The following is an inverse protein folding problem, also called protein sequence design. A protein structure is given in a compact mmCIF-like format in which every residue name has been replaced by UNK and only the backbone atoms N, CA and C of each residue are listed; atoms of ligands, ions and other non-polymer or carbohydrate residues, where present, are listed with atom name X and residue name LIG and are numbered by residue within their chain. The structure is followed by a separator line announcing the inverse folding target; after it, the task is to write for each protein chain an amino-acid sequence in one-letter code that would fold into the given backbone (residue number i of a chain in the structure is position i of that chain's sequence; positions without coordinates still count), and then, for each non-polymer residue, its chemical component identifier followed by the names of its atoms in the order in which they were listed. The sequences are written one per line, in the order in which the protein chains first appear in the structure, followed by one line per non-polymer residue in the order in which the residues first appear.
data_IF_921290793696
#
_entry.id   IF_921290793696
#
_cell.length_a   1.000
_cell.length_b   1.000
_cell.length_c   1.000
_cell.angle_alpha   90.00
_cell.angle_beta   90.00
_cell.angle_gamma   90.00
#
_symmetry.space_group_name_H-M   'P 1'
#
loop_
_entity.id
_entity.type
_entity.pdbx_description
1 polymer ?
#
# COMPACT_ATOMS: atom_id res chain seq x y z
N UNK A 1 26.33 1.90 49.22
CA UNK A 1 25.39 2.85 50.12
C UNK A 1 24.29 3.00 49.47
N UNK A 2 22.87 2.14 50.03
CA UNK A 2 21.87 2.50 49.34
C UNK A 2 20.91 3.19 49.98
N UNK A 3 20.42 4.06 49.75
CA UNK A 3 19.34 4.95 50.43
C UNK A 3 18.08 4.67 49.71
N UNK A 4 17.28 4.52 50.57
CA UNK A 4 15.53 3.77 50.44
C UNK A 4 14.66 5.06 50.98
N UNK A 5 13.91 5.66 50.02
CA UNK A 5 12.46 6.18 50.60
C UNK A 5 12.17 7.54 50.64
N UNK A 6 10.68 7.96 50.31
CA UNK A 6 10.10 7.42 51.03
C UNK A 6 8.92 7.49 49.48
N UNK A 7 7.76 6.91 49.27
CA UNK A 7 6.65 6.70 48.82
C UNK A 7 6.08 7.89 49.18
N UNK A 8 5.19 8.59 48.45
CA UNK A 8 4.10 10.03 48.99
C UNK A 8 3.06 9.75 48.06
N UNK A 9 2.04 8.69 48.90
CA UNK A 9 0.72 9.06 48.75
C UNK A 9 -0.37 10.25 48.80
N UNK A 10 -0.20 10.73 47.58
CA UNK A 10 -1.21 12.00 47.31
C UNK A 10 -2.46 11.50 46.71
N UNK A 11 -3.59 11.34 47.79
CA UNK A 11 -4.97 11.76 47.18
C UNK A 11 -5.10 13.42 46.40
N UNK A 12 -5.18 12.83 45.20
CA UNK A 12 -5.69 14.31 45.06
C UNK A 12 -7.66 13.94 44.30
N UNK A 13 -7.76 15.08 44.94
CA UNK A 13 -9.08 15.48 44.81
C UNK A 13 -9.90 15.56 43.72
N UNK A 14 -11.22 14.72 43.31
CA UNK A 14 -12.20 14.66 42.75
C UNK A 14 -12.81 16.40 42.39
N UNK A 15 -12.45 16.93 41.49
CA UNK A 15 -12.58 18.29 40.79
C UNK A 15 -13.29 17.68 39.44
N UNK A 16 -14.62 17.80 39.61
CA UNK A 16 -15.54 17.16 38.37
C UNK A 16 -15.49 18.45 37.15
N UNK A 17 -14.40 18.04 36.56
CA UNK A 17 -14.04 18.79 35.04
C UNK A 17 -15.28 18.75 34.45
N UNK A 18 -16.12 19.36 34.02
CA UNK A 18 -17.58 19.38 33.18
C UNK A 18 -17.08 18.94 31.83
N UNK A 19 -16.99 17.95 31.13
CA UNK A 19 -16.69 16.92 29.91
C UNK A 19 -18.21 17.65 28.75
N UNK A 20 -17.44 19.31 28.29
CA UNK A 20 -18.35 19.90 27.49
C UNK A 20 -17.91 19.20 25.83
N UNK A 21 -18.96 17.98 25.51
CA UNK A 21 -18.49 17.50 24.11
C UNK A 21 -19.62 18.59 23.12
N UNK A 22 -19.17 19.22 22.55
CA UNK A 22 -19.28 19.68 21.51
C UNK A 22 -20.02 19.27 20.53
N UNK A 23 -21.39 19.21 21.03
CA UNK A 23 -22.58 18.53 19.76
C UNK A 23 -22.94 19.68 18.71
N UNK A 24 -22.40 19.54 17.69
CA UNK A 24 -22.60 20.09 15.70
C UNK A 24 -23.62 18.72 15.14
N UNK A 25 -24.75 19.30 15.89
CA UNK A 25 -25.86 18.06 15.30
C UNK A 25 -26.58 19.24 14.23
N UNK A 26 -25.27 19.07 12.91
CA UNK A 26 -25.84 19.44 11.54
C UNK A 26 -26.73 18.20 11.14
N UNK A 27 -27.79 18.38 10.49
CA UNK A 27 -28.85 17.51 10.40
C UNK A 27 -28.24 16.49 9.43
N UNK A 28 -28.07 15.33 9.46
CA UNK A 28 -27.31 14.22 8.45
C UNK A 28 -27.97 13.80 7.54
N UNK A 29 -27.38 14.24 6.47
CA UNK A 29 -28.12 13.05 5.21
C UNK A 29 -27.85 11.79 5.60
N UNK A 30 -29.13 10.99 4.42
CA UNK A 30 -29.27 10.04 5.04
C UNK A 30 -28.08 9.14 4.60
N UNK A 31 -27.22 8.02 5.00
CA UNK A 31 -25.99 7.49 4.58
C UNK A 31 -25.66 6.78 3.13
N UNK A 32 -25.16 6.85 2.02
CA UNK A 32 -24.83 6.32 0.78
C UNK A 32 -25.52 5.18 1.04
N UNK A 33 -26.10 4.67 -0.04
CA UNK A 33 -26.46 3.44 -0.15
C UNK A 33 -25.08 2.34 -0.32
N UNK A 34 -23.97 2.50 -0.18
CA UNK A 34 -23.12 1.59 -1.02
C UNK A 34 -22.15 1.44 0.37
N UNK A 35 -22.30 2.46 1.62
CA UNK A 35 -21.97 2.38 2.98
C UNK A 35 -22.56 1.33 3.62
N UNK A 36 -21.43 0.55 4.17
CA UNK A 36 -22.18 -0.76 5.05
C UNK A 36 -22.27 -0.87 6.58
N UNK A 37 -23.17 -0.91 6.98
CA UNK A 37 -23.56 -1.39 8.65
C UNK A 37 -22.14 -1.94 9.64
N UNK A 38 -21.68 -3.05 8.42
CA UNK A 38 -20.36 -3.49 9.36
C UNK A 38 -19.34 -4.22 8.20
N UNK A 39 -18.30 -3.99 7.77
CA UNK A 39 -17.11 -4.34 7.00
C UNK A 39 -16.18 -5.54 7.78
N UNK A 40 -16.26 -6.49 7.30
CA UNK A 40 -15.32 -7.35 7.72
C UNK A 40 -14.18 -7.88 6.72
N UNK A 41 -13.10 -8.22 7.52
CA UNK A 41 -11.92 -8.27 7.00
C UNK A 41 -11.31 -6.58 6.41
N UNK A 42 -11.43 -5.75 6.96
CA UNK A 42 -10.85 -4.76 6.42
C UNK A 42 -8.99 -4.92 6.58
N UNK A 43 -8.73 -4.37 5.93
CA UNK A 43 -7.06 -4.49 5.81
C UNK A 43 -6.50 -3.64 5.83
N UNK A 44 -5.94 -2.98 7.52
CA UNK A 44 -5.25 -1.86 7.97
C UNK A 44 -4.01 -1.50 7.24
N UNK A 45 -3.74 -0.08 6.48
CA UNK A 45 -2.26 -0.20 5.81
C UNK A 45 -1.45 1.10 6.60
N UNK A 46 -0.45 0.40 7.49
CA UNK A 46 -0.09 1.46 8.22
C UNK A 46 1.64 1.64 7.97
N UNK A 47 1.95 2.37 9.02
CA UNK A 47 3.78 3.15 8.44
C UNK A 47 4.62 1.68 8.57
N UNK A 48 4.52 1.04 9.10
CA UNK A 48 5.44 -0.46 8.82
C UNK A 48 5.11 -1.15 7.85
N UNK A 49 3.99 -1.37 6.90
CA UNK A 49 3.70 -1.53 5.96
C UNK A 49 4.06 -0.91 4.93
N UNK A 50 4.35 0.35 4.88
CA UNK A 50 4.54 0.82 4.01
C UNK A 50 5.91 2.08 3.57
N UNK A 51 6.44 2.25 2.10
CA UNK A 51 7.73 3.14 2.28
C UNK A 51 7.44 4.40 1.29
N UNK A 52 7.85 5.01 1.19
CA UNK A 52 7.93 6.24 0.42
C UNK A 52 9.30 6.46 -0.26
N UNK A 53 9.61 7.29 -1.50
CA UNK A 53 10.60 7.56 -2.00
C UNK A 53 10.72 8.28 -3.25
N UNK A 54 10.59 9.56 -3.01
CA UNK A 54 10.41 10.33 -4.03
C UNK A 54 9.26 10.38 -4.79
N UNK A 55 8.04 10.66 -3.60
CA UNK A 55 6.78 10.77 -4.09
C UNK A 55 6.26 9.33 -4.04
N UNK A 56 6.67 8.80 -4.79
CA UNK A 56 6.48 6.97 -4.91
C UNK A 56 6.32 6.41 -3.75
N UNK A 57 5.04 5.74 -3.36
CA UNK A 57 4.60 4.80 -2.37
C UNK A 57 4.79 3.39 -2.76
N UNK A 58 5.31 2.49 -1.78
CA UNK A 58 5.24 1.02 -1.66
C UNK A 58 3.95 0.71 -0.63
N UNK A 59 2.77 -0.13 -1.27
CA UNK A 59 2.07 -0.34 -0.18
C UNK A 59 2.39 -1.53 0.28
N UNK A 60 3.19 -2.11 0.98
CA UNK A 60 3.64 -3.68 1.14
C UNK A 60 3.06 -5.17 1.38
N UNK A 61 1.84 -5.32 1.33
CA UNK A 61 0.64 -6.02 1.26
C UNK A 61 0.13 -6.95 0.49
N UNK A 62 0.21 -8.35 0.34
CA UNK A 62 -0.19 -9.05 -0.18
C UNK A 62 -1.40 -9.33 -0.08
N UNK A 63 -2.57 -9.11 -1.58
CA UNK A 63 -3.78 -9.16 -0.93
C UNK A 63 -4.53 -10.27 -2.20
N UNK A 64 -4.98 -11.00 -1.54
CA UNK A 64 -5.93 -11.95 -2.32
C UNK A 64 -6.95 -10.98 -2.51
N UNK A 65 -7.43 -11.23 -3.49
CA UNK A 65 -8.83 -10.29 -4.15
C UNK A 65 -10.17 -11.14 -3.72
N UNK A 66 -10.72 -10.61 -2.98
CA UNK A 66 -12.36 -11.47 -2.66
C UNK A 66 -12.88 -11.72 -3.81
N UNK A 67 -13.75 -13.15 -4.05
CA UNK A 67 -14.32 -12.90 -5.05
C UNK A 67 -15.99 -12.01 -5.04
N UNK A 68 -16.47 -12.33 -3.98
CA UNK A 68 -17.97 -12.39 -3.71
C UNK A 68 -18.39 -10.52 -2.59
N UNK A 69 -16.73 -9.89 -2.75
CA UNK A 69 -17.16 -8.49 -1.97
C UNK A 69 -16.40 -7.52 -2.14
N UNK A 70 -16.35 -6.39 -1.88
CA UNK A 70 -15.60 -5.13 -1.90
C UNK A 70 -15.05 -5.72 -0.76
N UNK A 71 -13.47 -5.19 -1.38
CA UNK A 71 -12.17 -4.80 -0.83
C UNK A 71 -12.01 -3.74 0.22
N UNK A 72 -11.49 -3.97 1.48
CA UNK A 72 -11.76 -2.30 2.29
C UNK A 72 -10.86 -1.98 3.35
N UNK A 73 -10.40 -1.28 3.12
CA UNK A 73 -8.75 -0.85 3.54
C UNK A 73 -8.95 0.49 4.45
N UNK A 74 -8.36 0.49 5.11
CA UNK A 74 -8.05 1.53 6.62
C UNK A 74 -6.93 2.36 6.52
N UNK A 75 -6.87 3.46 6.23
CA UNK A 75 -5.50 3.81 5.65
C UNK A 75 -4.83 4.82 6.84
N UNK A 76 -4.15 4.14 8.00
CA UNK A 76 -3.40 4.40 8.97
C UNK A 76 -2.09 4.94 8.92
N UNK A 77 -1.93 5.46 7.36
CA UNK A 77 -0.69 6.13 7.13
C UNK A 77 -1.10 7.59 6.01
N UNK A 78 -0.11 8.83 5.76
CA UNK A 78 -0.37 9.82 5.35
C UNK A 78 -0.02 9.99 3.48
N UNK A 79 -0.67 8.30 2.95
CA UNK A 79 -0.33 8.46 1.49
C UNK A 79 -1.45 9.52 1.05
N UNK A 80 -1.07 10.19 -0.08
CA UNK A 80 -1.92 11.13 -0.46
C UNK A 80 -3.29 10.64 -1.30
N UNK A 81 -4.41 10.88 -1.40
CA UNK A 81 -5.44 10.59 -1.82
C UNK A 81 -5.31 10.02 -3.13
N UNK A 82 -5.30 11.21 -3.44
CA UNK A 82 -5.14 11.24 -5.55
C UNK A 82 -4.68 10.78 -5.65
N UNK A 83 -3.10 9.80 -5.15
CA UNK A 83 -2.54 8.34 -5.62
C UNK A 83 -3.40 7.14 -6.12
N UNK A 84 -4.74 7.09 -4.90
CA UNK A 84 -5.51 6.10 -5.28
C UNK A 84 -6.78 6.11 -5.92
N UNK A 85 -6.95 7.52 -6.24
CA UNK A 85 -7.78 7.88 -7.81
C UNK A 85 -7.66 7.35 -8.74
N UNK A 86 -6.39 6.73 -8.96
CA UNK A 86 -5.82 7.08 -10.32
C UNK A 86 -6.42 5.56 -10.99
N UNK A 87 -5.91 5.34 -12.22
CA UNK A 87 -7.17 4.12 -12.84
C UNK A 87 -6.02 2.80 -13.14
N UNK A 88 -4.71 2.82 -12.74
CA UNK A 88 -4.19 1.45 -12.42
C UNK A 88 -2.87 1.72 -11.17
N UNK A 89 -3.79 2.46 -10.29
CA UNK A 89 -2.59 2.83 -8.87
C UNK A 89 -3.11 1.45 -7.98
N UNK A 90 -2.63 1.45 -7.03
CA UNK A 90 -3.03 0.70 -5.79
C UNK A 90 -3.91 -0.71 -6.40
N UNK A 91 -3.30 -2.04 -6.34
CA UNK A 91 -4.19 -2.92 -6.66
C UNK A 91 -4.88 -2.81 -8.34
N UNK A 92 -4.04 -3.37 -8.93
CA UNK A 92 -4.99 -2.75 -10.35
C UNK A 92 -5.94 -3.44 -10.98
N UNK A 93 -6.02 -5.13 -10.34
CA UNK A 93 -6.87 -5.68 -10.54
C UNK A 93 -8.59 -5.10 -9.94
N UNK A 94 -8.18 -4.65 -8.71
CA UNK A 94 -9.73 -4.09 -7.94
C UNK A 94 -10.47 -3.03 -8.80
N UNK A 95 -11.41 -3.47 -9.13
CA UNK A 95 -12.55 -2.56 -9.80
C UNK A 95 -13.31 -1.65 -8.88
N UNK A 96 -13.17 -2.61 -7.96
CA UNK A 96 -13.78 -1.37 -6.61
C UNK A 96 -13.71 -1.65 -5.82
N UNK A 97 -13.38 -0.63 -4.82
CA UNK A 97 -12.91 -0.72 -2.99
C UNK A 97 -13.24 0.44 -2.24
N UNK A 98 -13.36 0.41 -1.19
CA UNK A 98 -13.47 1.46 -0.09
C UNK A 98 -12.28 1.46 0.53
N UNK A 99 -12.21 2.98 0.62
CA UNK A 99 -10.91 3.35 1.43
C UNK A 99 -11.53 4.04 2.46
N UNK A 100 -10.83 3.90 3.69
CA UNK A 100 -11.60 4.72 5.31
C UNK A 100 -10.03 5.42 5.62
N UNK A 101 -10.70 6.74 5.51
CA UNK A 101 -8.95 7.53 5.70
C UNK A 101 -9.48 8.31 6.93
N UNK A 102 -9.04 8.53 8.27
CA UNK A 102 -9.03 9.48 9.11
C UNK A 102 -8.76 10.49 8.67
N UNK A 103 -9.92 11.62 9.29
CA UNK A 103 -9.74 12.98 9.25
C UNK A 103 -8.82 13.65 10.42
N UNK A 104 -7.22 13.19 9.64
CA UNK A 104 -6.43 14.29 9.95
C UNK A 104 -5.75 15.49 10.16
N UNK A 105 -6.80 16.11 9.54
CA UNK A 105 -6.72 17.42 9.77
C UNK A 105 -7.66 17.64 10.97
N UNK A 106 -8.33 17.14 11.26
CA UNK A 106 -9.39 17.22 12.53
C UNK A 106 -8.19 16.74 13.82
N UNK A 107 -7.88 16.08 13.65
CA UNK A 107 -7.10 15.45 14.34
C UNK A 107 -5.52 16.19 15.52
N UNK A 108 -5.26 16.81 14.15
CA UNK A 108 -4.48 17.84 14.22
C UNK A 108 -5.13 19.38 14.71
N UNK A 109 -5.89 19.58 14.43
CA UNK A 109 -6.84 21.02 14.72
C UNK A 109 -7.06 20.71 16.47
N UNK A 110 -7.22 19.50 16.31
CA UNK A 110 -7.75 19.10 18.10
C UNK A 110 -6.85 18.88 18.98
N UNK A 111 -5.26 18.21 18.31
CA UNK A 111 -4.33 18.09 19.47
C UNK A 111 -3.53 19.68 19.63
N UNK A 112 -3.52 20.82 18.59
CA UNK A 112 -2.56 21.92 18.35
C UNK A 112 -3.97 22.87 19.99
N UNK A 113 -5.92 22.51 19.70
CA UNK A 113 -5.94 23.20 20.53
C UNK A 113 -5.98 22.45 21.87
N UNK A 114 -5.79 21.27 22.22
CA UNK A 114 -5.08 20.68 23.57
C UNK A 114 -4.03 21.46 24.17
N UNK A 115 -3.22 21.47 23.26
CA UNK A 115 -1.77 22.34 23.85
C UNK A 115 -2.15 23.68 23.78
N UNK A 116 -2.47 24.68 23.24
CA UNK A 116 -2.55 25.63 23.33
C UNK A 116 -3.54 25.83 24.67
N UNK A 117 -4.41 25.36 25.23
CA UNK A 117 -5.04 25.67 26.37
C UNK A 117 -4.61 24.58 27.67
N UNK A 118 -3.56 23.97 27.48
CA UNK A 118 -2.93 23.27 28.50
C UNK A 118 -4.03 21.92 28.73
N UNK A 119 -4.85 21.70 28.32
CA UNK A 119 -6.03 20.26 28.65
C UNK A 119 -5.96 19.65 27.79
N UNK A 120 -6.05 18.81 28.11
CA UNK A 120 -6.51 17.33 27.01
C UNK A 120 -8.06 16.86 26.78
N UNK A 121 -7.88 17.50 25.41
CA UNK A 121 -9.22 16.89 24.66
C UNK A 121 -9.34 15.39 24.17
N UNK A 122 -10.20 15.04 24.39
CA UNK A 122 -10.60 13.71 23.91
C UNK A 122 -11.11 13.44 22.26
N UNK A 123 -10.80 13.53 21.23
CA UNK A 123 -11.01 13.52 19.83
C UNK A 123 -12.27 12.60 19.63
N UNK A 124 -13.29 13.28 18.93
CA UNK A 124 -14.46 12.34 18.70
C UNK A 124 -13.57 11.20 17.16
N UNK A 125 -13.91 10.57 16.81
CA UNK A 125 -13.38 9.12 16.48
C UNK A 125 -14.40 9.81 14.67
N UNK A 126 -13.13 10.36 14.23
CA UNK A 126 -13.97 10.94 12.90
C UNK A 126 -12.95 10.51 11.31
N UNK A 127 -13.49 10.17 10.31
CA UNK A 127 -12.74 9.08 9.53
C UNK A 127 -14.05 9.66 7.92
N UNK A 128 -13.16 9.59 6.91
CA UNK A 128 -13.87 10.27 5.60
C UNK A 128 -13.77 8.17 5.45
N UNK A 129 -14.82 8.07 4.41
CA UNK A 129 -15.07 6.79 3.32
C UNK A 129 -15.14 7.11 1.97
N UNK A 130 -14.45 6.78 1.16
CA UNK A 130 -14.28 6.92 -0.51
C UNK A 130 -14.44 5.44 -0.71
N UNK A 131 -15.62 5.32 -1.64
CA UNK A 131 -16.32 4.43 -1.98
C UNK A 131 -15.70 4.76 -4.07
N UNK A 132 -14.74 4.21 -4.20
CA UNK A 132 -13.92 3.73 -5.60
C UNK A 132 -13.90 2.84 -5.87
N UNK A 133 -14.51 3.16 -7.93
CA UNK A 133 -14.96 2.13 -8.55
C UNK A 133 -14.36 2.68 -10.19
N UNK A 134 -13.63 2.04 -10.75
CA UNK A 134 -12.84 1.80 -11.99
C UNK A 134 -13.60 0.95 -13.24
N UNK A 135 -13.72 1.71 -14.11
CA UNK A 135 -13.59 0.72 -15.71
C UNK A 135 -13.16 0.17 -16.54
N UNK A 136 -13.35 -0.25 -17.39
CA UNK A 136 -11.69 -0.57 -18.42
C UNK A 136 -11.58 -0.04 -19.27
N UNK A 137 -12.38 1.56 -19.64
CA UNK A 137 -11.60 2.54 -20.20
C UNK A 137 -10.87 3.41 -19.57
N UNK A 138 -10.33 2.53 -18.00
CA UNK A 138 -9.57 3.57 -17.51
C UNK A 138 -10.29 5.28 -16.78
N UNK A 139 -11.68 4.82 -16.49
CA UNK A 139 -12.23 6.25 -16.18
C UNK A 139 -12.73 5.66 -14.32
N UNK A 140 -12.03 6.20 -13.47
CA UNK A 140 -12.40 6.43 -12.04
C UNK A 140 -13.39 7.22 -11.27
N UNK A 141 -13.89 6.74 -10.70
CA UNK A 141 -15.42 7.57 -9.81
C UNK A 141 -15.31 7.51 -8.34
N UNK A 142 -15.51 8.46 -7.61
CA UNK A 142 -15.00 8.51 -6.33
C UNK A 142 -16.32 8.68 -5.63
N UNK A 143 -17.38 8.35 -4.97
CA UNK A 143 -18.04 8.91 -3.83
C UNK A 143 -17.65 8.87 -2.65
N UNK A 144 -17.63 9.84 -1.43
CA UNK A 144 -17.74 10.12 -0.14
C UNK A 144 -18.52 10.35 0.67
N UNK A 145 -18.60 9.91 1.63
CA UNK A 145 -19.02 10.46 3.16
C UNK A 145 -18.39 10.69 4.18
N UNK A 146 -18.66 11.21 5.20
CA UNK A 146 -18.01 11.67 6.24
C UNK A 146 -18.12 11.77 7.69
N UNK A 147 -18.07 10.82 8.56
CA UNK A 147 -18.39 10.29 9.50
C UNK A 147 -17.49 10.81 10.99
N UNK A 148 -18.30 11.61 11.70
CA UNK A 148 -17.75 12.58 13.26
C UNK A 148 -18.71 11.46 14.37
N UNK A 149 -17.81 11.24 15.28
CA UNK A 149 -18.54 10.68 16.46
C UNK A 149 -19.19 9.29 16.59
N UNK A 150 -20.67 9.30 16.68
CA UNK A 150 -21.10 8.04 16.94
C UNK A 150 -22.04 8.10 15.27
N UNK A 151 -22.21 6.70 14.73
CA UNK A 151 -22.84 5.99 13.24
C UNK A 151 -21.69 5.44 12.90
N UNK A 152 -20.38 5.20 12.77
CA UNK A 152 -19.07 4.61 12.41
C UNK A 152 -19.61 3.16 12.35
N UNK A 153 -19.37 2.68 10.93
CA UNK A 153 -19.80 0.91 10.66
C UNK A 153 -18.62 0.27 11.59
N UNK A 154 -18.65 -0.88 12.23
CA UNK A 154 -18.24 -1.98 12.68
C UNK A 154 -16.56 -2.40 11.98
N UNK A 155 -15.33 -2.59 12.64
CA UNK A 155 -14.77 -3.05 11.74
C UNK A 155 -14.18 -4.19 12.44
N UNK A 156 -13.87 -4.85 11.71
CA UNK A 156 -13.44 -6.75 11.89
C UNK A 156 -12.17 -6.36 11.21
N UNK A 157 -10.57 -6.57 11.74
CA UNK A 157 -9.83 -6.70 10.63
C UNK A 157 -9.42 -8.22 10.30
N UNK A 158 -8.56 -8.21 9.49
CA UNK A 158 -7.72 -9.37 9.32
C UNK A 158 -6.27 -8.80 8.42
N UNK A 159 -5.07 -9.31 8.65
CA UNK A 159 -3.62 -9.33 8.30
C UNK A 159 -3.78 -10.32 7.31
N UNK A 160 -3.92 -9.86 5.77
CA UNK A 160 -3.20 -10.19 4.91
C UNK A 160 -2.11 -11.41 4.47
N UNK A 161 -2.66 -12.82 4.12
CA UNK A 161 -0.78 -13.96 4.12
C UNK A 161 -1.00 -14.86 2.65
N UNK A 162 -0.06 -14.28 2.00
CA UNK A 162 0.67 -14.83 0.81
C UNK A 162 -0.07 -16.40 1.19
N UNK A 163 -0.66 -17.15 -0.11
CA UNK A 163 -1.28 -18.23 -0.10
C UNK A 163 0.24 -18.90 -0.29
N UNK A 164 0.25 -20.59 0.18
CA UNK A 164 1.43 -21.08 0.07
C UNK A 164 1.61 -21.67 -1.32
N UNK A 165 0.19 -21.49 -2.19
CA UNK A 165 0.71 -22.02 -3.75
C UNK A 165 0.85 -20.77 -4.73
N UNK A 166 1.15 -19.59 -3.71
CA UNK A 166 1.02 -17.99 -4.44
C UNK A 166 2.73 -17.77 -4.16
N UNK A 167 3.34 -17.01 -5.04
CA UNK A 167 4.27 -15.59 -5.30
C UNK A 167 3.83 -14.42 -4.82
N UNK A 168 4.34 -13.70 -3.94
CA UNK A 168 4.03 -12.53 -3.69
C UNK A 168 4.70 -11.58 -4.33
N UNK A 169 4.50 -10.96 -5.28
CA UNK A 169 5.59 -10.64 -6.51
C UNK A 169 5.54 -8.93 -6.70
N UNK A 170 6.41 -8.09 -6.20
CA UNK A 170 6.54 -7.07 -6.30
C UNK A 170 6.52 -6.34 -7.37
N UNK A 171 7.56 -7.23 -8.71
CA UNK A 171 7.73 -6.88 -10.20
C UNK A 171 7.67 -7.55 -10.72
N UNK A 172 7.39 -7.64 -12.31
CA UNK A 172 6.99 -8.21 -13.24
C UNK A 172 7.53 -7.29 -14.64
N UNK A 173 8.58 -8.53 -15.55
CA UNK A 173 8.73 -8.04 -16.56
C UNK A 173 8.47 -9.45 -17.85
N UNK A 174 7.76 -8.92 -18.50
CA UNK A 174 7.69 -9.64 -19.79
C UNK A 174 7.99 -9.53 -21.34
N UNK A 175 8.64 -10.37 -21.71
CA UNK A 175 9.58 -10.82 -23.06
C UNK A 175 8.57 -11.66 -23.94
N UNK A 176 8.55 -10.86 -25.13
CA UNK A 176 7.86 -11.25 -26.35
C UNK A 176 8.78 -12.36 -26.82
N UNK A 177 8.38 -12.57 -28.15
CA UNK A 177 9.25 -13.20 -29.24
C UNK A 177 10.24 -12.76 -29.66
N UNK A 178 11.28 -13.61 -29.49
CA UNK A 178 12.71 -13.08 -30.33
C UNK A 178 12.79 -12.43 -31.72
N UNK A 179 11.90 -13.24 -32.76
CA UNK A 179 12.38 -13.40 -34.10
C UNK A 179 10.87 -12.58 -34.93
N UNK A 180 9.65 -12.72 -34.32
CA UNK A 180 8.79 -11.97 -35.28
C UNK A 180 7.55 -11.96 -34.33
N UNK A 181 6.96 -10.83 -34.37
CA UNK A 181 8.09 -9.41 -34.24
C UNK A 181 8.72 -9.43 -33.22
N UNK A 182 10.07 -9.45 -33.04
CA UNK A 182 11.18 -9.38 -32.32
C UNK A 182 10.83 -8.61 -31.05
N UNK A 183 10.31 -8.50 -29.70
CA UNK A 183 10.01 -7.69 -28.86
C UNK A 183 11.63 -6.69 -28.84
N UNK A 184 11.22 -5.48 -28.33
CA UNK A 184 12.50 -4.85 -28.37
C UNK A 184 13.22 -4.79 -27.13
N UNK A 185 12.32 -5.27 -26.08
CA UNK A 185 13.19 -5.37 -24.91
C UNK A 185 14.12 -6.52 -24.38
N UNK A 186 14.02 -7.68 -25.51
CA UNK A 186 14.95 -8.45 -25.77
C UNK A 186 16.55 -7.93 -26.10
N UNK A 187 16.83 -6.29 -26.08
CA UNK A 187 17.82 -5.50 -25.99
C UNK A 187 18.41 -5.34 -25.06
N UNK A 188 17.54 -5.33 -23.68
CA UNK A 188 17.42 -4.37 -22.05
C UNK A 188 17.85 -5.92 -21.90
N UNK A 189 17.68 -6.88 -21.94
CA UNK A 189 17.51 -8.22 -20.84
C UNK A 189 18.93 -8.99 -21.18
N UNK A 190 20.04 -8.34 -21.70
CA UNK A 190 21.14 -8.40 -21.49
C UNK A 190 21.57 -7.74 -20.23
N UNK A 191 21.22 -6.87 -19.82
CA UNK A 191 21.43 -5.82 -19.51
C UNK A 191 21.23 -6.45 -17.51
N UNK A 192 20.13 -7.46 -17.28
CA UNK A 192 19.41 -7.81 -16.55
C UNK A 192 20.49 -8.32 -15.23
N UNK A 193 21.56 -9.34 -15.53
CA UNK A 193 22.65 -9.80 -14.94
C UNK A 193 23.52 -9.01 -13.89
N UNK A 194 24.00 -7.84 -15.48
CA UNK A 194 24.66 -6.73 -15.01
C UNK A 194 24.04 -5.69 -13.81
N UNK A 195 22.96 -5.45 -13.84
CA UNK A 195 22.25 -4.48 -13.25
C UNK A 195 21.81 -5.23 -11.79
N UNK A 196 21.70 -6.60 -11.52
CA UNK A 196 21.47 -6.72 -10.38
C UNK A 196 22.40 -7.00 -9.65
N UNK A 197 23.80 -7.09 -10.21
CA UNK A 197 25.50 -7.33 -9.38
C UNK A 197 25.54 -6.42 -9.22
N UNK A 198 25.41 -4.88 -10.08
CA UNK A 198 26.05 -3.58 -9.52
C UNK A 198 24.95 -3.12 -8.73
N UNK A 199 23.78 -3.29 -8.87
CA UNK A 199 22.98 -3.04 -7.61
C UNK A 199 22.74 -3.48 -6.14
N UNK A 200 22.92 -4.48 -6.25
CA UNK A 200 23.37 -5.60 -4.95
C UNK A 200 25.04 -5.41 -4.37
N UNK A 201 26.12 -4.82 -5.27
CA UNK A 201 27.38 -4.20 -5.05
C UNK A 201 27.33 -2.94 -4.47
N UNK A 202 26.69 -1.96 -4.94
CA UNK A 202 26.14 -0.66 -4.36
C UNK A 202 25.51 -0.49 -3.03
N UNK A 203 24.51 -1.39 -3.23
CA UNK A 203 23.57 -1.13 -2.08
C UNK A 203 23.77 -2.29 -0.67
N UNK A 204 24.67 -2.92 -0.93
CA UNK A 204 25.34 -4.01 -0.18
C UNK A 204 24.29 -5.04 0.65
N UNK A 205 23.20 -5.08 -0.11
CA UNK A 205 21.87 -6.43 -0.32
C UNK A 205 21.99 -7.31 -1.82
N UNK A 206 21.50 -8.16 -0.90
CA UNK A 206 21.14 -9.83 -1.94
C UNK A 206 19.88 -9.78 -2.46
N UNK A 207 19.93 -9.57 -3.59
CA UNK A 207 18.59 -10.02 -4.59
C UNK A 207 18.19 -11.41 -4.31
N UNK A 208 17.28 -11.71 -3.99
CA UNK A 208 16.51 -13.14 -4.28
C UNK A 208 15.43 -13.12 -4.95
N UNK A 209 14.82 -14.28 -4.89
CA UNK A 209 13.78 -14.69 -5.03
C UNK A 209 13.49 -14.22 -6.39
N UNK A 210 14.12 -14.62 -7.50
CA UNK A 210 14.21 -14.10 -8.86
C UNK A 210 12.95 -15.50 -9.67
N UNK A 211 12.56 -15.24 -9.75
CA UNK A 211 11.24 -16.51 -10.82
C UNK A 211 11.35 -16.25 -12.39
N UNK A 212 11.31 -17.05 -13.46
CA UNK A 212 11.61 -17.13 -14.51
C UNK A 212 10.20 -18.33 -14.98
N UNK A 213 9.58 -17.63 -15.93
CA UNK A 213 8.31 -18.77 -16.46
C UNK A 213 7.94 -18.40 -17.79
N UNK A 214 8.73 -19.98 -18.75
CA UNK A 214 8.12 -19.35 -20.10
C UNK A 214 6.59 -19.31 -19.99
N UNK A 215 6.59 -18.84 -21.37
CA UNK A 215 5.18 -17.68 -21.75
C UNK A 215 4.84 -18.97 -23.42
N UNK A 216 5.99 -18.83 -24.29
CA UNK A 216 6.03 -19.22 -25.43
C UNK A 216 7.44 -19.90 -26.10
N UNK A 217 7.12 -20.75 -27.16
CA UNK A 217 8.37 -21.28 -28.20
C UNK A 217 9.58 -20.25 -28.42
N UNK A 218 9.47 -19.25 -28.79
CA UNK A 218 10.20 -18.31 -29.19
C UNK A 218 10.82 -17.45 -28.10
N UNK A 219 11.19 -18.05 -27.10
CA UNK A 219 11.54 -17.67 -26.38
C UNK A 219 11.15 -16.58 -24.90
N UNK A 220 9.61 -16.06 -24.96
CA UNK A 220 9.27 -15.38 -24.49
C UNK A 220 8.87 -16.20 -22.94
N UNK A 221 9.16 -15.35 -22.40
CA UNK A 221 9.33 -15.27 -20.97
C UNK A 221 8.71 -14.12 -20.02
N UNK A 222 8.13 -14.33 -18.47
CA UNK A 222 8.19 -13.53 -17.69
C UNK A 222 8.71 -13.59 -16.72
N UNK A 223 9.48 -12.62 -15.55
CA UNK A 223 10.14 -12.71 -14.89
C UNK A 223 9.67 -11.95 -13.61
N UNK A 224 9.52 -12.81 -12.48
CA UNK A 224 9.02 -12.25 -11.25
C UNK A 224 9.57 -12.34 -10.24
N UNK A 225 9.60 -10.73 -9.15
CA UNK A 225 10.78 -9.83 -8.27
C UNK A 225 9.98 -10.22 -7.25
N UNK A 226 10.41 -11.07 -6.35
CA UNK A 226 9.54 -11.20 -5.04
C UNK A 226 10.34 -10.83 -3.72
N UNK A 227 11.61 -10.67 -4.11
CA UNK A 227 12.74 -9.84 -3.13
C UNK A 227 12.45 -9.92 -1.59
N UNK A 228 12.28 -11.34 -0.70
CA UNK A 228 12.20 -11.71 0.11
C UNK A 228 13.76 -11.25 0.62
N UNK A 229 13.73 -11.06 1.91
CA UNK A 229 14.58 -10.46 2.79
C UNK A 229 15.22 -8.64 2.93
N UNK A 230 14.58 -8.36 1.80
CA UNK A 230 14.24 -6.88 1.75
C UNK A 230 13.31 -6.16 2.52
N UNK A 231 13.61 -5.05 3.06
CA UNK A 231 12.69 -4.19 3.75
C UNK A 231 11.74 -3.25 2.82
N UNK A 232 10.75 -3.21 3.41
CA UNK A 232 9.95 -2.21 2.15
C UNK A 232 10.39 -1.29 1.49
N UNK A 233 11.54 -0.27 2.28
CA UNK A 233 12.12 1.03 1.32
C UNK A 233 13.38 0.07 0.35
N UNK A 234 13.85 -1.27 1.07
CA UNK A 234 14.79 -1.24 -0.23
C UNK A 234 13.71 -1.89 -1.50
N UNK A 235 12.69 -2.96 -1.07
CA UNK A 235 11.65 -3.10 -2.03
C UNK A 235 11.32 -1.94 -2.91
N UNK A 236 11.15 -0.90 -2.36
CA UNK A 236 10.50 -0.30 -3.35
C UNK A 236 11.80 0.57 -3.67
N UNK A 237 12.90 0.96 -3.25
CA UNK A 237 13.88 1.59 -4.17
C UNK A 237 14.54 0.85 -5.24
N UNK A 238 14.74 -0.69 -5.35
CA UNK A 238 14.77 -1.86 -6.11
C UNK A 238 13.74 -1.13 -7.20
N UNK A 239 12.67 -1.08 -6.95
CA UNK A 239 11.30 -1.31 -7.98
C UNK A 239 11.70 -0.02 -8.93
N UNK A 240 12.05 1.03 -8.45
CA UNK A 240 12.34 2.28 -9.12
C UNK A 240 13.14 2.17 -9.61
N UNK A 241 14.65 1.67 -9.28
CA UNK A 241 16.03 1.51 -10.22
C UNK A 241 15.76 0.60 -11.25
N UNK A 242 15.02 -0.24 -10.83
CA UNK A 242 14.53 -1.17 -12.07
C UNK A 242 14.06 -0.76 -13.36
N UNK A 243 12.71 -0.34 -12.68
CA UNK A 243 11.91 0.27 -13.64
C UNK A 243 12.92 1.54 -14.33
N UNK A 244 13.73 2.25 -13.66
CA UNK A 244 14.38 3.29 -14.66
C UNK A 244 15.54 2.98 -15.64
N UNK A 245 15.95 1.34 -15.70
CA UNK A 245 16.81 0.63 -16.81
C UNK A 245 16.29 0.86 -18.07
N UNK A 246 14.42 0.90 -18.21
CA UNK A 246 14.14 0.54 -19.38
C UNK A 246 13.85 2.51 -19.88
N UNK A 247 14.44 3.28 -19.21
CA UNK A 247 14.34 4.75 -20.01
C UNK A 247 15.74 4.81 -20.86
N UNK A 248 16.16 5.26 -21.91
CA UNK A 248 16.83 5.33 -22.58
C UNK A 248 17.33 7.00 -22.37
N UNK A 249 18.53 6.74 -22.05
CA UNK A 249 20.16 7.95 -21.89
C UNK A 249 19.79 8.31 -20.49
N UNK A 250 19.96 7.04 -19.34
CA UNK A 250 19.36 7.17 -17.95
C UNK A 250 20.34 8.25 -17.29
N UNK A 251 21.44 8.06 -17.81
CA UNK A 251 22.80 8.70 -17.42
C UNK A 251 22.92 10.53 -17.57
N UNK A 252 21.79 11.00 -18.21
CA UNK A 252 22.12 12.68 -18.73
C UNK A 252 20.43 13.29 -18.33
N UNK A 253 19.15 12.64 -17.66
CA UNK A 253 18.38 13.05 -16.87
C UNK A 253 18.79 12.69 -15.67
N UNK A 254 17.76 13.84 -15.11
CA UNK A 254 17.22 13.96 -13.50
C UNK A 254 16.25 12.97 -13.95
N UNK A 255 16.04 12.13 -13.09
CA UNK A 255 14.59 11.23 -13.32
C UNK A 255 13.75 11.14 -12.84
N UNK A 256 13.19 11.56 -12.80
CA UNK A 256 11.26 12.20 -12.12
C UNK A 256 10.61 11.18 -12.61
N UNK A 257 9.84 9.86 -12.11
CA UNK A 257 8.91 9.10 -12.10
C UNK A 257 7.83 9.68 -11.89
N UNK A 258 6.75 10.19 -12.41
CA UNK A 258 4.82 10.38 -11.43
C UNK A 258 4.76 9.22 -10.60
N UNK A 259 4.47 10.34 -9.35
CA UNK A 259 4.18 9.99 -8.01
C UNK A 259 2.95 8.46 -8.20
N UNK A 260 3.37 7.52 -7.59
CA UNK A 260 2.29 6.55 -7.91
C UNK A 260 2.37 5.36 -6.94
N UNK A 261 1.22 4.60 -6.11
CA UNK A 261 1.66 3.70 -5.43
C UNK A 261 1.81 2.33 -6.32
N UNK A 262 2.68 1.67 -5.81
CA UNK A 262 2.85 0.14 -5.86
C UNK A 262 2.35 -0.74 -4.43
N UNK A 263 2.26 -2.01 -5.29
CA UNK A 263 1.43 -2.60 -4.42
C UNK A 263 2.39 -4.76 -5.28
N UNK A 264 2.25 -5.15 -4.27
CA UNK A 264 2.47 -6.51 -5.10
C UNK A 264 1.46 -7.30 -5.31
N UNK A 265 1.85 -8.09 -6.04
CA UNK A 265 0.60 -9.42 -7.21
C UNK A 265 0.94 -10.67 -6.29
N UNK A 266 -0.21 -11.54 -6.21
CA UNK A 266 -0.37 -12.72 -6.21
C UNK A 266 -0.08 -13.28 -7.74
N UNK A 267 0.85 -14.49 -7.84
CA UNK A 267 0.80 -15.45 -8.71
C UNK A 267 1.15 -16.44 -8.59
N UNK A 268 0.22 -17.38 -9.16
CA UNK A 268 0.06 -18.96 -8.74
C UNK A 268 1.46 -19.76 -9.29
N UNK A 269 1.73 -19.74 -8.49
CA UNK A 269 3.19 -21.11 -8.74
C UNK A 269 2.57 -22.01 -9.79
N UNK A 270 3.51 -21.97 -10.56
CA UNK A 270 3.25 -23.07 -11.86
C UNK A 270 4.66 -24.23 -11.42
N UNK A 271 4.42 -25.35 -11.16
CA UNK A 271 4.78 -25.94 -10.81
C UNK A 271 5.60 -27.49 -11.97
N UNK A 272 4.99 -27.61 -12.96
CA UNK A 272 4.88 -28.37 -13.85
C UNK A 272 4.81 -27.72 -15.28
N UNK A 273 4.90 -28.89 -16.62
CA UNK A 273 5.17 -28.43 -17.41
C UNK A 273 5.72 -27.55 -17.75
N UNK A 274 5.02 -26.61 -19.55
CA UNK A 274 6.13 -26.09 -20.07
C UNK A 274 6.36 -24.63 -19.52
N UNK A 275 5.42 -23.90 -18.73
CA UNK A 275 5.02 -23.21 -18.12
C UNK A 275 5.70 -23.29 -16.65
N UNK A 276 6.28 -24.30 -16.16
CA UNK A 276 7.09 -24.16 -14.95
C UNK A 276 7.57 -23.13 -14.46
N UNK A 277 7.47 -22.12 -13.11
CA UNK A 277 8.63 -21.39 -12.83
C UNK A 277 9.64 -22.11 -12.33
N UNK A 278 10.94 -21.37 -12.67
CA UNK A 278 12.62 -21.62 -12.37
C UNK A 278 12.48 -20.47 -11.64
N UNK A 279 13.40 -20.85 -10.34
CA UNK A 279 14.32 -19.56 -9.75
C UNK A 279 15.45 -19.74 -10.21
N UNK A 280 15.99 -18.32 -10.51
CA UNK A 280 17.07 -18.10 -11.33
C UNK A 280 18.14 -17.11 -10.30
N UNK A 281 17.46 -16.47 -9.18
CA UNK A 281 18.40 -16.40 -8.00
C UNK A 281 17.55 -15.93 -6.53
#
# INVERSE_FOLDING_TARGET
MKMKAPFLYIFILLAGTNCKQVTTSAASLPPPAWLAKNYNHVVMIEEENTAEQAGSYLVDIPLKEPQDSVSVFFLNTRIPLELFKKPNAFYPSLKEFILIVPDWKYYQDVAEASEKKGIILEPLVTNYYYHITRNDQGVVKTDSTHISGNGHPRFSYTEPVVPKDMLNVYRTESYGSVCCPRDPRWELQQDDVPFIKAYEQVKGIAIQGIYKQNNGKEGEHTVYYTLPGLTSKQRLDFILEKRSQWIINKETKDMSFNPQIFTPQLIKIEKEGFRKMTKIN
#
